data_IF_837852324123
#
_entry.id   IF_837852324123
#
_cell.length_a   1.000
_cell.length_b   1.000
_cell.length_c   1.000
_cell.angle_alpha   90.00
_cell.angle_beta   90.00
_cell.angle_gamma   90.00
#
_symmetry.space_group_name_H-M   'P 1'
#
loop_
_entity.id
_entity.type
_entity.pdbx_description
1 polymer ?
#
# COMPACT_ATOMS: atom_id res chain seq x y z
N UNK A 1 9.97 -12.31 -22.87
CA UNK A 1 9.32 -13.33 -21.88
C UNK A 1 10.10 -13.08 -20.39
N UNK A 2 11.17 -12.45 -20.15
CA UNK A 2 11.67 -12.16 -18.72
C UNK A 2 11.24 -11.21 -18.36
N UNK A 3 11.32 -9.85 -18.84
CA UNK A 3 11.10 -8.63 -18.57
C UNK A 3 9.20 -8.59 -17.68
N UNK A 4 8.81 -9.36 -18.15
CA UNK A 4 7.42 -8.74 -17.81
C UNK A 4 7.17 -9.65 -16.17
N UNK A 5 7.50 -10.44 -16.14
CA UNK A 5 7.74 -11.64 -14.92
C UNK A 5 8.64 -10.85 -13.75
N UNK A 6 9.78 -10.18 -14.11
CA UNK A 6 10.62 -8.99 -13.16
C UNK A 6 9.65 -7.86 -12.45
N UNK A 7 8.79 -7.67 -13.82
CA UNK A 7 8.28 -5.93 -13.59
C UNK A 7 7.33 -6.47 -12.31
N UNK A 8 6.63 -7.74 -12.54
CA UNK A 8 5.66 -7.94 -12.02
C UNK A 8 5.82 -8.38 -10.76
N UNK A 9 7.03 -9.29 -10.52
CA UNK A 9 7.75 -9.32 -8.84
C UNK A 9 7.71 -8.31 -8.53
N UNK A 10 8.87 -6.95 -9.17
CA UNK A 10 8.90 -5.80 -8.23
C UNK A 10 8.17 -4.72 -7.93
N UNK A 11 6.53 -4.55 -8.87
CA UNK A 11 5.87 -4.19 -8.88
C UNK A 11 4.79 -4.57 -7.03
N UNK A 12 4.62 -6.36 -7.43
CA UNK A 12 4.18 -6.85 -6.40
C UNK A 12 4.55 -6.72 -4.80
N UNK A 13 5.82 -7.40 -4.94
CA UNK A 13 6.80 -6.59 -3.73
C UNK A 13 6.78 -5.45 -3.25
N UNK A 14 7.20 -4.16 -3.82
CA UNK A 14 6.85 -2.86 -3.22
C UNK A 14 5.19 -3.31 -3.08
N UNK A 15 3.98 -3.56 -3.65
CA UNK A 15 2.64 -3.63 -2.85
C UNK A 15 2.68 -4.14 -1.74
N UNK A 16 3.04 -5.23 -1.85
CA UNK A 16 3.42 -6.41 -0.07
C UNK A 16 4.05 -5.58 0.66
N UNK A 17 4.94 -5.19 0.29
CA UNK A 17 6.11 -4.09 1.38
C UNK A 17 5.37 -3.26 2.04
N UNK A 18 4.82 -2.86 1.40
CA UNK A 18 3.56 -1.51 1.55
C UNK A 18 2.22 -1.67 2.13
N UNK A 19 1.65 -2.68 1.85
CA UNK A 19 0.54 -2.84 2.68
C UNK A 19 1.40 -3.78 4.19
N UNK A 20 2.26 -4.31 4.21
CA UNK A 20 2.75 -4.81 5.59
C UNK A 20 3.09 -3.77 6.56
N UNK A 21 3.42 -2.55 5.88
CA UNK A 21 4.10 -1.52 6.38
C UNK A 21 2.53 -1.08 7.13
N UNK A 22 1.45 -0.78 6.53
CA UNK A 22 0.62 0.05 6.80
C UNK A 22 -0.24 -0.70 8.13
N UNK A 23 -0.18 -2.24 7.70
CA UNK A 23 -0.80 -3.65 8.96
C UNK A 23 0.03 -2.87 10.50
N UNK A 24 1.02 -2.96 9.83
CA UNK A 24 2.33 -2.73 11.70
C UNK A 24 1.94 -1.57 11.83
N UNK A 25 1.95 -0.45 11.22
CA UNK A 25 1.85 1.15 12.13
C UNK A 25 0.30 0.99 12.24
N UNK A 26 -1.00 0.69 11.89
CA UNK A 26 -2.05 -0.06 12.55
C UNK A 26 -2.45 -0.76 13.41
N UNK A 27 -1.63 -2.14 14.20
CA UNK A 27 -1.26 -2.47 14.92
C UNK A 27 -0.74 -1.73 16.09
N UNK A 28 0.33 -1.17 15.84
CA UNK A 28 0.81 -0.74 17.00
C UNK A 28 0.09 0.86 17.64
N UNK A 29 -0.86 0.96 16.74
CA UNK A 29 -1.83 2.09 16.73
C UNK A 29 -2.58 1.77 17.79
N UNK A 30 -2.83 0.50 17.58
CA UNK A 30 -4.17 -0.66 18.33
C UNK A 30 -3.68 -0.69 19.81
N UNK A 31 -2.23 -1.33 19.60
CA UNK A 31 -1.34 -1.49 20.96
C UNK A 31 -1.20 -0.02 22.00
N UNK A 32 -1.10 1.10 21.18
CA UNK A 32 -0.86 2.60 21.73
C UNK A 32 -2.25 2.94 22.70
N UNK A 33 -3.34 2.69 21.58
CA UNK A 33 -4.50 2.90 21.90
C UNK A 33 -5.12 2.16 23.22
N UNK A 34 -4.88 0.95 23.72
CA UNK A 34 -5.30 0.01 24.60
C UNK A 34 -4.29 0.58 25.59
N UNK A 35 -3.04 1.22 26.01
CA UNK A 35 -2.17 1.04 26.96
C UNK A 35 -2.17 2.34 27.40
N UNK A 36 -2.53 3.56 26.71
CA UNK A 36 -2.52 5.01 27.12
C UNK A 36 -3.97 5.88 26.60
N UNK A 37 -4.81 5.09 26.20
CA UNK A 37 -5.91 6.45 26.17
C UNK A 37 -5.97 6.97 24.81
N UNK A 38 -7.40 7.36 24.43
CA UNK A 38 -7.53 7.82 22.90
C UNK A 38 -6.52 9.45 22.51
N UNK A 39 -5.43 9.21 22.06
CA UNK A 39 -4.93 10.45 21.52
C UNK A 39 -4.99 10.69 20.07
N UNK A 40 -5.44 12.05 20.44
CA UNK A 40 -6.01 12.39 18.90
C UNK A 40 -4.89 12.92 17.91
N UNK A 41 -3.79 12.61 18.41
CA UNK A 41 -2.12 13.04 16.92
C UNK A 41 -2.20 11.73 16.31
N UNK A 42 -2.44 10.07 17.03
CA UNK A 42 -2.77 9.17 16.06
C UNK A 42 -3.46 9.44 15.34
N UNK A 43 -4.81 9.90 15.24
CA UNK A 43 -5.99 9.90 13.98
C UNK A 43 -5.59 10.96 13.05
N UNK A 44 -4.92 12.29 13.09
CA UNK A 44 -3.79 12.91 12.13
C UNK A 44 -2.99 12.29 11.36
N UNK A 45 -1.74 11.64 12.07
CA UNK A 45 -1.36 10.62 11.53
C UNK A 45 -1.25 9.05 10.34
N UNK A 46 -2.85 8.63 11.23
CA UNK A 46 -3.84 7.78 10.51
C UNK A 46 -3.97 8.35 8.80
N UNK A 47 -4.73 9.62 9.03
CA UNK A 47 -5.24 10.33 7.69
C UNK A 47 -4.15 10.51 6.78
N UNK A 48 -3.05 11.30 6.96
CA UNK A 48 -2.16 11.89 6.29
C UNK A 48 -1.44 10.66 5.65
N UNK A 49 -1.11 9.52 6.44
CA UNK A 49 -1.03 8.15 5.68
C UNK A 49 -1.97 7.36 4.90
N UNK A 50 -3.20 7.45 5.16
CA UNK A 50 -4.23 6.96 4.71
C UNK A 50 -4.27 7.81 3.39
N UNK A 51 -3.96 9.40 3.30
CA UNK A 51 -4.25 9.32 1.90
C UNK A 51 -3.15 9.37 1.25
N UNK A 52 -2.11 9.47 1.39
CA UNK A 52 -0.62 8.58 0.65
C UNK A 52 -1.11 7.62 0.19
N UNK A 53 -1.92 7.16 0.85
CA UNK A 53 -1.96 4.76 0.99
C UNK A 53 -2.46 4.81 -0.50
N UNK A 54 -3.84 5.40 -0.77
CA UNK A 54 -5.16 6.03 -1.59
C UNK A 54 -4.60 6.24 -2.89
N UNK A 55 -3.73 7.53 -2.47
CA UNK A 55 -2.97 7.78 -3.82
C UNK A 55 -1.79 6.06 -4.98
N UNK A 56 -0.96 5.66 -3.92
CA UNK A 56 -0.21 4.63 -4.53
C UNK A 56 -1.28 3.59 -5.09
N UNK A 57 -2.50 3.17 -4.04
CA UNK A 57 -3.52 2.44 -4.74
C UNK A 57 -3.84 2.58 -6.16
N UNK A 58 -4.18 3.69 -6.16
CA UNK A 58 -4.64 4.09 -7.92
C UNK A 58 -3.77 4.07 -8.86
N UNK A 59 -2.13 4.54 -8.24
CA UNK A 59 -1.01 4.75 -9.49
C UNK A 59 -1.37 3.04 -9.98
N UNK A 60 -1.23 2.14 -8.68
CA UNK A 60 -1.18 0.89 -8.70
C UNK A 60 -2.05 0.02 -10.19
N UNK A 61 -3.54 0.44 -9.50
CA UNK A 61 -4.59 0.01 -10.66
C UNK A 61 -4.39 0.66 -11.65
N UNK A 62 -3.95 1.66 -11.99
CA UNK A 62 -3.19 2.11 -13.41
C UNK A 62 -2.29 1.32 -14.31
N UNK A 63 -1.29 1.25 -13.52
CA UNK A 63 0.02 0.23 -13.90
C UNK A 63 -0.20 -0.93 -14.07
N UNK A 64 -1.42 -1.92 -13.09
CA UNK A 64 -1.85 -3.40 -13.07
C UNK A 64 -3.04 -3.37 -14.64
N UNK A 65 -3.65 -1.93 -14.57
CA UNK A 65 -4.32 -2.04 -16.02
C UNK A 65 -3.50 -2.04 -17.00
N UNK A 66 -2.33 -0.90 -17.06
CA UNK A 66 -2.01 -0.78 -18.19
C UNK A 66 -1.05 -1.95 -18.49
N UNK A 67 -0.35 -2.84 -18.20
CA UNK A 67 0.87 -3.38 -17.84
C UNK A 67 0.08 -4.98 -18.35
N UNK A 68 -1.23 -4.77 -17.77
CA UNK A 68 -1.44 -6.41 -18.16
C UNK A 68 -2.79 -6.41 -19.03
N UNK A 69 -3.56 -5.60 -19.22
CA UNK A 69 -4.32 -5.32 -20.43
C UNK A 69 -3.55 -5.50 -21.84
N UNK A 70 -2.62 -4.29 -21.63
CA UNK A 70 -1.78 -4.11 -23.13
C UNK A 70 -0.90 -5.21 -23.36
N UNK A 71 -0.22 -5.83 -22.38
CA UNK A 71 0.37 -7.64 -22.37
C UNK A 71 -0.66 -8.28 -22.96
N UNK A 72 -2.08 -8.39 -22.51
CA UNK A 72 -2.68 -9.89 -23.11
C UNK A 72 -3.31 -9.34 -24.62
N UNK A 73 -3.42 -8.11 -24.62
CA UNK A 73 -3.67 -7.85 -26.07
C UNK A 73 -2.71 -7.87 -27.43
N UNK A 74 -1.45 -8.49 -26.83
CA UNK A 74 -0.39 -8.43 -28.34
C UNK A 74 -0.05 -10.14 -27.73
#
# INVERSE_FOLDING_TARGET
>A
RSAFLSAFFTLVGTHGLHVTFGIIWLVTLMVQVGMKGLIPANKRRLMCLSMFWHFLDVIWIGVFTFVYLLGMVR
#
